data_IF_763321419748
#
_entry.id   IF_763321419748
#
_cell.length_a   1.000
_cell.length_b   1.000
_cell.length_c   1.000
_cell.angle_alpha   90.00
_cell.angle_beta   90.00
_cell.angle_gamma   90.00
#
_symmetry.space_group_name_H-M   'P 1'
#
loop_
_entity.id
_entity.type
_entity.pdbx_description
1 polymer ?
#
# COMPACT_ATOMS: atom_id res chain seq x y z
N UNK A 1 -12.77 -15.85 -1.56
CA UNK A 1 -11.79 -15.03 -1.00
C UNK A 1 -12.57 -13.31 -0.90
N UNK A 2 -13.24 -12.94 -0.40
CA UNK A 2 -13.53 -11.56 -0.24
C UNK A 2 -12.34 -10.38 -0.09
N UNK A 3 -12.83 -9.59 -1.61
CA UNK A 3 -11.38 -8.32 -1.61
C UNK A 3 -11.82 -7.59 -1.01
N UNK A 4 -10.85 -6.85 -0.06
CA UNK A 4 -11.44 -5.58 0.56
C UNK A 4 -10.90 -4.24 -0.12
N UNK A 5 -11.57 -3.24 -0.05
CA UNK A 5 -11.44 -1.94 0.09
C UNK A 5 -10.48 -1.18 1.11
N UNK A 6 -9.78 -0.34 0.41
CA UNK A 6 -8.88 0.44 1.40
C UNK A 6 -9.78 1.08 2.77
N UNK A 7 -11.18 1.91 2.39
CA UNK A 7 -12.08 2.05 3.49
C UNK A 7 -12.44 1.54 4.41
N UNK A 8 -12.81 0.02 4.03
CA UNK A 8 -12.99 -1.32 4.85
C UNK A 8 -11.98 -1.50 5.43
N UNK A 9 -10.55 -1.78 5.40
CA UNK A 9 -9.57 -1.51 6.25
C UNK A 9 -9.51 -0.96 6.98
N UNK A 10 -9.85 0.67 7.18
CA UNK A 10 -9.98 2.06 7.77
C UNK A 10 -11.03 1.88 8.69
N UNK A 11 -11.89 1.51 8.66
CA UNK A 11 -13.23 1.00 9.39
C UNK A 11 -12.97 0.34 10.04
N UNK A 12 -11.86 -1.08 10.01
CA UNK A 12 -11.50 -2.12 10.94
C UNK A 12 -9.61 -1.77 11.39
N UNK A 13 -9.26 -0.74 11.43
CA UNK A 13 -7.92 -0.47 11.63
C UNK A 13 -7.25 -0.91 12.43
N UNK A 14 -7.99 -0.48 13.87
CA UNK A 14 -7.21 -1.00 15.13
C UNK A 14 -7.25 -2.66 15.58
N UNK A 15 -8.11 -3.43 14.62
CA UNK A 15 -7.99 -4.95 14.31
C UNK A 15 -6.92 -5.42 13.70
N UNK A 16 -6.61 -4.72 12.55
CA UNK A 16 -5.26 -4.94 11.77
C UNK A 16 -4.16 -4.57 12.60
N UNK A 17 -4.27 -3.54 13.38
CA UNK A 17 -2.84 -3.44 14.23
C UNK A 17 -3.11 -4.23 14.95
N UNK A 18 -4.06 -5.02 15.87
CA UNK A 18 -3.49 -5.81 17.13
C UNK A 18 -3.25 -6.93 16.36
N UNK A 19 -3.96 -7.31 15.28
CA UNK A 19 -3.50 -8.59 14.40
C UNK A 19 -2.26 -8.32 13.58
N UNK A 20 -1.64 -7.33 13.31
CA UNK A 20 -0.59 -7.41 12.59
C UNK A 20 0.12 -8.30 12.35
N UNK A 21 1.16 -8.93 13.30
CA UNK A 21 2.02 -10.09 13.22
C UNK A 21 0.92 -11.45 12.87
N UNK A 22 0.14 -11.71 13.57
CA UNK A 22 -0.93 -12.94 12.86
C UNK A 22 -1.23 -12.70 11.60
N UNK A 23 -1.83 -11.99 10.72
CA UNK A 23 -1.60 -11.33 9.39
C UNK A 23 -0.52 -11.87 8.75
N UNK A 24 0.82 -11.44 9.48
CA UNK A 24 2.25 -11.30 8.27
C UNK A 24 2.90 -12.73 8.27
N UNK A 25 2.16 -13.98 9.52
CA UNK A 25 2.36 -15.11 9.62
C UNK A 25 1.73 -16.21 8.96
N UNK A 26 0.33 -15.83 8.54
CA UNK A 26 -0.48 -16.44 7.38
C UNK A 26 -0.82 -16.32 5.85
N UNK A 27 -0.51 -16.80 5.07
CA UNK A 27 -0.19 -17.31 4.06
C UNK A 27 -2.19 -16.19 3.65
N UNK A 28 -3.14 -17.21 3.92
CA UNK A 28 -4.39 -17.05 3.65
C UNK A 28 -5.00 -15.23 3.92
N UNK A 29 -4.43 -15.08 4.77
CA UNK A 29 -4.41 -13.83 5.71
C UNK A 29 -3.83 -12.56 5.08
N UNK A 30 -2.29 -13.00 4.77
CA UNK A 30 -1.45 -12.03 4.32
C UNK A 30 -1.96 -11.57 2.78
N UNK A 31 -2.04 -12.85 1.85
CA UNK A 31 -2.59 -12.77 0.41
C UNK A 31 -3.87 -12.21 0.24
N UNK A 32 -4.93 -11.36 1.11
CA UNK A 32 -6.04 -11.11 1.20
C UNK A 32 -6.18 -9.42 0.14
N UNK A 33 -6.39 -9.90 -1.59
CA UNK A 33 -6.63 -8.83 -2.08
C UNK A 33 -7.12 -7.91 -2.00
N UNK A 34 -6.45 -6.02 -2.47
CA UNK A 34 -6.79 -4.97 -1.79
C UNK A 34 -7.15 -4.55 -2.63
N UNK A 35 -8.50 -4.19 -3.03
CA UNK A 35 -8.85 -3.15 -4.77
C UNK A 35 -8.02 -1.64 -4.85
N UNK A 36 -7.96 -1.43 -6.19
CA UNK A 36 -6.66 -0.73 -6.62
C UNK A 36 -5.50 -0.56 -5.70
N UNK A 37 -4.71 -1.70 -5.31
CA UNK A 37 -3.39 -1.76 -4.32
C UNK A 37 -2.24 -2.10 -5.40
N UNK A 38 -1.72 -1.19 -5.53
CA UNK A 38 -0.30 -1.74 -6.57
C UNK A 38 0.50 -0.92 -6.76
N UNK A 39 1.61 -1.57 -6.59
CA UNK A 39 3.00 -0.38 -7.58
C UNK A 39 3.28 -0.62 -9.23
N UNK A 40 2.90 0.03 -9.56
CA UNK A 40 3.42 0.03 -11.27
C UNK A 40 4.62 1.49 -11.68
N UNK A 41 5.65 0.66 -11.59
CA UNK A 41 7.07 2.00 -11.73
C UNK A 41 7.42 1.81 -12.78
N UNK A 42 7.23 1.75 -13.80
CA UNK A 42 7.71 1.82 -15.02
C UNK A 42 9.41 2.05 -15.01
N UNK A 43 10.19 1.42 -15.50
CA UNK A 43 10.19 0.20 -16.49
C UNK A 43 9.78 -1.40 -15.76
N UNK A 44 9.64 -1.32 -14.47
CA UNK A 44 9.48 -2.77 -14.03
C UNK A 44 8.04 -2.60 -14.32
N UNK A 45 7.73 -4.46 -13.77
CA UNK A 45 6.57 -5.11 -14.01
C UNK A 45 5.54 -4.39 -13.16
N UNK A 46 4.69 -4.11 -13.39
CA UNK A 46 3.22 -3.75 -12.42
C UNK A 46 2.93 -4.70 -11.44
N UNK A 47 2.79 -4.76 -10.20
CA UNK A 47 3.02 -5.71 -8.58
C UNK A 47 1.66 -5.27 -8.23
N UNK A 48 0.59 -6.03 -7.60
CA UNK A 48 -0.52 -6.03 -7.12
C UNK A 48 0.20 -5.71 -5.79
N UNK A 49 -0.39 -5.36 -4.00
CA UNK A 49 -0.28 -5.50 -3.14
C UNK A 49 -1.15 -6.12 -2.77
N UNK A 50 -0.68 -6.79 -1.56
CA UNK A 50 -2.38 -7.29 -0.81
C UNK A 50 -1.93 -6.48 0.70
N UNK A 51 -3.08 -7.18 1.72
CA UNK A 51 -3.37 -6.51 2.77
C UNK A 51 -2.19 -6.89 3.75
N UNK A 52 -1.16 -7.60 3.33
CA UNK A 52 0.30 -7.65 4.39
C UNK A 52 1.17 -7.14 3.97
N UNK A 53 1.17 -6.29 2.38
CA UNK A 53 1.91 -5.81 1.90
C UNK A 53 1.98 -4.16 2.68
N UNK A 54 0.50 -4.12 2.77
CA UNK A 54 -0.20 -2.45 2.82
C UNK A 54 0.41 -2.49 4.25
N UNK A 55 -0.26 -3.40 5.14
CA UNK A 55 0.14 -3.20 6.63
C UNK A 55 1.77 -2.61 6.96
N UNK A 56 2.62 -3.65 6.72
CA UNK A 56 4.18 -3.81 6.45
C UNK A 56 4.28 -1.99 6.20
N UNK A 57 4.14 -1.77 5.11
CA UNK A 57 4.08 -0.27 4.46
C UNK A 57 3.33 0.95 5.26
N UNK A 58 2.59 0.85 6.03
CA UNK A 58 2.02 1.65 7.25
C UNK A 58 2.38 1.60 8.35
N UNK A 59 2.69 0.50 9.18
CA UNK A 59 3.20 0.35 9.78
C UNK A 59 4.97 0.75 10.77
N UNK A 60 5.32 0.16 9.25
CA UNK A 60 6.86 0.69 9.27
C UNK A 60 7.11 1.75 9.10
N UNK A 61 6.20 2.72 9.18
CA UNK A 61 6.43 4.57 8.63
C UNK A 61 7.10 4.70 7.09
N UNK A 62 7.52 3.36 6.84
CA UNK A 62 8.61 3.72 5.45
C UNK A 62 7.86 4.51 4.72
N UNK A 63 6.28 4.02 4.62
CA UNK A 63 5.79 5.03 3.41
C UNK A 63 4.99 6.17 4.51
N UNK A 64 5.52 6.85 4.77
CA UNK A 64 5.12 8.30 5.31
C UNK A 64 4.97 9.03 4.49
N UNK A 65 4.22 10.31 3.83
CA UNK A 65 4.07 10.81 2.98
C UNK A 65 4.84 12.09 3.32
N UNK A 66 4.82 12.90 4.76
CA UNK A 66 5.15 14.05 4.94
C UNK A 66 6.93 13.87 5.25
N UNK A 67 7.46 13.15 5.50
CA UNK A 67 8.89 12.77 5.60
C UNK A 67 9.57 12.22 4.37
N UNK A 68 8.83 11.53 4.14
CA UNK A 68 9.23 10.33 2.82
C UNK A 68 9.59 10.79 1.49
N UNK A 69 8.74 11.70 1.15
CA UNK A 69 8.38 12.08 -0.36
C UNK A 69 8.17 13.72 -0.57
N UNK A 70 8.13 13.67 -1.56
CA UNK A 70 8.53 14.99 -2.19
C UNK A 70 7.26 15.69 -2.95
N UNK A 71 5.91 15.93 -2.26
CA UNK A 71 4.72 16.17 -3.12
C UNK A 71 5.03 17.67 -3.29
N UNK A 72 4.65 17.56 -4.78
CA UNK A 72 4.28 18.70 -5.81
C UNK A 72 3.13 19.23 -5.84
N UNK A 73 1.84 18.24 -5.97
CA UNK A 73 0.70 18.72 -6.03
C UNK A 73 -0.28 17.77 -5.30
N UNK A 74 -1.32 17.83 -4.52
CA UNK A 74 -2.51 17.28 -4.01
C UNK A 74 -3.72 17.67 -4.42
N UNK A 75 -4.64 16.95 -4.60
CA UNK A 75 -6.05 17.00 -5.05
C UNK A 75 -6.49 17.78 -3.81
N UNK A 76 -6.21 17.14 -2.49
CA UNK A 76 -6.85 18.02 -1.41
C UNK A 76 -5.73 18.97 -0.37
N UNK A 77 -6.49 19.90 0.13
CA UNK A 77 -5.16 20.26 1.37
C UNK A 77 -4.54 19.34 2.11
N UNK A 78 -3.30 19.43 2.57
CA UNK A 78 -3.00 18.41 3.19
C UNK A 78 -2.90 19.15 4.31
N UNK A 79 -2.62 18.53 5.70
CA UNK A 79 -2.66 18.61 6.83
C UNK A 79 -1.05 17.97 7.18
N UNK A 80 -0.37 18.53 7.35
CA UNK A 80 1.27 17.72 7.78
C UNK A 80 1.54 16.66 9.73
N UNK A 81 0.08 17.29 10.10
CA UNK A 81 -0.06 16.18 11.50
C UNK A 81 -1.33 15.11 11.31
N UNK A 82 -1.49 15.06 10.14
CA UNK A 82 -2.78 14.05 9.92
C UNK A 82 -1.72 12.99 9.25
N UNK A 83 -1.99 11.64 9.31
CA UNK A 83 -1.51 11.05 8.73
C UNK A 83 -2.19 10.89 7.10
N UNK A 84 -1.14 9.57 6.12
CA UNK A 84 -1.80 9.36 4.86
C UNK A 84 -1.23 8.27 4.79
N UNK A 85 -1.89 7.17 4.20
CA UNK A 85 -1.14 5.58 3.78
C UNK A 85 -1.78 5.15 2.37
N UNK A 86 -0.97 5.51 1.79
CA UNK A 86 -0.21 4.91 0.19
C UNK A 86 -0.35 3.96 0.11
N UNK A 87 -1.40 3.55 -0.68
CA UNK A 87 -1.66 2.23 -1.17
C UNK A 87 -1.41 1.74 -2.88
N UNK A 88 -1.66 2.48 -3.67
CA UNK A 88 -1.40 2.95 -5.14
C UNK A 88 -0.19 4.05 -5.51
N UNK A 89 0.77 3.29 -6.01
CA UNK A 89 1.99 4.08 -6.69
C UNK A 89 2.20 3.21 -8.22
N UNK A 90 2.34 5.12 -8.86
CA UNK A 90 2.46 4.80 -10.26
C UNK A 90 3.24 5.80 -10.69
N UNK A 91 4.35 5.42 -11.67
CA UNK A 91 4.98 6.23 -11.96
C UNK A 91 6.02 5.97 -13.18
N UNK A 92 6.63 6.57 -14.01
CA UNK A 92 7.32 6.60 -14.68
C UNK A 92 9.05 7.01 -14.25
N UNK A 93 10.04 6.37 -13.77
CA UNK A 93 11.02 6.94 -12.97
C UNK A 93 11.99 7.71 -13.76
N UNK A 94 12.11 7.55 -15.11
CA UNK A 94 12.84 8.72 -15.88
C UNK A 94 11.97 9.36 -16.18
N UNK A 95 10.74 9.92 -16.83
CA UNK A 95 10.01 10.65 -17.30
C UNK A 95 9.70 12.01 -16.30
N UNK A 96 9.70 11.25 -15.12
CA UNK A 96 8.94 11.94 -13.72
C UNK A 96 7.56 12.59 -13.75
N UNK A 97 6.61 11.73 -14.18
CA UNK A 97 4.88 11.79 -14.04
C UNK A 97 5.23 10.65 -13.03
N UNK A 98 4.79 11.12 -12.00
CA UNK A 98 4.55 10.13 -10.73
C UNK A 98 3.67 10.27 -9.40
N UNK A 99 2.97 9.30 -9.14
CA UNK A 99 1.73 10.21 -8.76
C UNK A 99 1.34 8.94 -7.49
N UNK A 100 0.69 8.93 -6.26
CA UNK A 100 0.06 8.09 -5.68
C UNK A 100 -0.93 8.20 -4.99
N UNK A 101 -1.52 7.41 -4.81
CA UNK A 101 -3.38 7.55 -3.89
C UNK A 101 -2.73 7.23 -2.54
N UNK A 102 -3.47 7.92 -1.85
CA UNK A 102 -3.22 7.49 0.05
C UNK A 102 -4.83 7.76 0.28
N UNK A 103 -5.08 7.23 1.80
CA UNK A 103 -6.02 7.09 1.98
C UNK A 103 -5.73 8.65 2.94
N UNK A 104 -6.82 8.99 3.16
CA UNK A 104 -6.61 10.51 3.98
C UNK A 104 -7.69 10.15 5.22
N UNK A 105 -7.09 10.04 6.64
CA UNK A 105 -7.80 9.68 7.70
C UNK A 105 -8.73 11.13 8.36
N UNK A 106 -7.81 12.37 7.41
CA UNK A 106 -8.65 13.56 8.06
C UNK A 106 -9.92 13.71 7.53
N UNK A 107 -9.69 13.32 5.93
CA UNK A 107 -10.79 13.57 4.83
C UNK A 107 -11.80 12.26 4.60
N UNK A 108 -10.84 11.07 5.03
CA UNK A 108 -12.13 9.36 5.08
C UNK A 108 -12.17 9.11 4.12
N UNK A 109 -11.37 9.75 2.80
CA UNK A 109 -11.33 9.22 1.63
C UNK A 109 -9.94 9.26 0.81
N UNK A 110 -10.09 8.69 -0.86
CA UNK A 110 -8.78 8.93 -1.34
C UNK A 110 -8.36 10.10 -1.50
N UNK A 111 -6.92 10.18 -1.31
CA UNK A 111 -6.63 11.75 -2.08
C UNK A 111 -5.11 10.86 -3.25
N UNK A 112 -5.05 11.96 -3.84
CA UNK A 112 -3.78 11.53 -5.36
C UNK A 112 -3.04 12.55 -5.01
N UNK A 113 -1.97 12.62 -5.06
CA UNK A 113 -0.80 13.16 -4.84
C UNK A 113 0.47 12.98 -6.26
N UNK A 114 0.80 14.00 -6.53
CA UNK A 114 1.72 14.14 -7.33
C UNK A 114 3.25 14.20 -7.25
N UNK A 115 4.30 13.35 -7.12
CA UNK A 115 5.18 13.57 -6.68
C UNK A 115 6.24 13.90 -7.24
N UNK A 116 7.65 14.44 -7.19
CA UNK A 116 8.62 14.89 -7.86
C UNK A 116 9.37 13.28 -8.59
N UNK A 117 9.46 12.33 -6.92
CA UNK A 117 10.08 11.02 -7.89
C UNK A 117 9.27 10.25 -6.93
N UNK A 118 9.35 8.66 -6.96
CA UNK A 118 8.71 7.65 -6.41
C UNK A 118 9.94 6.55 -6.04
N UNK A 119 10.92 6.69 -6.62
CA UNK A 119 12.51 5.87 -6.56
C UNK A 119 12.50 4.91 -4.80
N UNK A 120 12.39 6.19 -4.08
CA UNK A 120 12.61 5.54 -2.53
C UNK A 120 11.63 4.78 -1.79
N UNK A 121 10.36 4.63 -1.96
CA UNK A 121 9.40 4.53 -2.11
C UNK A 121 8.88 3.40 -3.08
N UNK A 122 9.46 3.04 -4.05
CA UNK A 122 9.12 1.94 -4.70
C UNK A 122 10.55 0.59 -4.41
N UNK A 123 11.86 1.24 -3.54
CA UNK A 123 12.58 0.11 -3.34
C UNK A 123 11.91 -0.19 -1.88
N UNK A 124 11.83 0.79 -0.84
CA UNK A 124 10.76 -0.06 0.32
C UNK A 124 9.97 -0.80 0.58
N UNK A 125 9.36 -0.72 -0.67
CA UNK A 125 8.16 -1.68 -1.26
C UNK A 125 8.60 -3.18 -1.86
N UNK A 126 9.76 -3.19 -2.17
CA UNK A 126 10.70 -4.48 -2.40
C UNK A 126 11.19 -5.06 -1.37
N UNK A 127 11.07 -4.50 -0.19
CA UNK A 127 11.80 -4.88 1.09
C UNK A 127 10.40 -5.48 1.95
N UNK A 128 9.15 -5.62 1.21
CA UNK A 128 8.43 -6.05 2.17
C UNK A 128 8.80 -7.66 2.60
N UNK A 129 8.39 -8.86 3.51
CA UNK A 129 8.75 -9.95 3.66
C UNK A 129 7.73 -10.56 3.14
N UNK A 130 7.45 -11.31 2.36
CA UNK A 130 5.98 -12.33 2.31
C UNK A 130 6.59 -13.34 2.76
N UNK A 131 5.28 -14.61 3.25
CA UNK A 131 5.08 -15.87 3.78
C UNK A 131 5.07 -16.70 2.47
N UNK A 132 5.87 -17.56 2.62
CA UNK A 132 5.72 -18.49 1.44
C UNK A 132 3.84 -18.97 0.98
N UNK A 133 4.14 -19.01 -0.68
CA UNK A 133 2.89 -19.36 -0.96
C UNK A 133 2.36 -20.60 -1.49
N UNK A 134 3.59 -21.53 -1.47
CA UNK A 134 3.68 -22.87 -1.95
C UNK A 134 2.59 -23.40 -1.24
N UNK A 135 1.98 -23.65 -0.24
CA UNK A 135 0.60 -24.09 0.44
C UNK A 135 -0.68 -23.36 -0.34
N UNK A 136 -0.87 -22.01 -0.30
CA UNK A 136 -1.53 -21.51 -0.75
C UNK A 136 -2.68 -21.76 -2.12
N UNK A 137 -1.14 -21.70 -3.04
CA UNK A 137 -1.42 -22.56 -4.37
C UNK A 137 -2.01 -23.73 -4.86
N UNK A 138 -1.50 -24.43 -4.09
CA UNK A 138 -2.20 -25.52 -3.78
C UNK A 138 -3.46 -26.03 -3.52
N UNK A 139 -4.05 -25.17 -2.15
CA UNK A 139 -5.52 -25.00 -1.39
C UNK A 139 -6.56 -24.42 -2.98
N UNK A 140 -5.98 -23.70 -3.58
CA UNK A 140 -7.01 -22.94 -5.29
C UNK A 140 -7.02 -23.82 -6.33
N UNK A 141 -6.24 -24.66 -6.49
CA UNK A 141 -6.33 -25.22 -7.45
C UNK A 141 -7.13 -27.13 -7.76
N UNK A 142 -7.75 -27.07 -6.08
CA UNK A 142 -8.15 -28.06 -5.46
C UNK A 142 -10.00 -27.74 -5.29
N UNK A 143 -9.95 -26.30 -6.38
CA UNK A 143 -11.52 -26.13 -6.17
C UNK A 143 -11.95 -26.00 -7.40
#
# INVERSE_FOLDING_TARGET
>A
MKTLTVASIFSNFDFYQRNYLNILSQPESYYTPVEGASIDAYPFKKQDLYLGDLLQLWFSSKWNVHSSLKVLKSSKLLNPSKALYIFQLEGELLLGKNKVLAWSVEHQEVVELQLKNIWASYVVAQTCDRPDNSDYSIKKAAV
#
